data_IF_215692568626
#
_entry.id   IF_215692568626
#
_cell.length_a   1.000
_cell.length_b   1.000
_cell.length_c   1.000
_cell.angle_alpha   90.00
_cell.angle_beta   90.00
_cell.angle_gamma   90.00
#
_symmetry.space_group_name_H-M   'P 1'
#
loop_
_entity.id
_entity.type
_entity.pdbx_description
1 polymer ?
#
# COMPACT_ATOMS: atom_id res chain seq x y z
N UNK A 1 6.01 -9.57 6.09
CA UNK A 1 6.08 -8.34 5.83
C UNK A 1 6.81 -7.62 6.69
N UNK A 2 7.67 -6.80 6.64
CA UNK A 2 8.48 -5.36 7.42
C UNK A 2 7.15 -5.00 8.56
N UNK A 3 7.85 -4.10 9.89
CA UNK A 3 6.96 -3.05 10.48
C UNK A 3 6.67 -2.34 9.57
N UNK A 4 7.00 -1.43 8.56
CA UNK A 4 7.23 -0.24 7.71
C UNK A 4 5.90 -0.84 6.61
N UNK A 5 6.35 -1.87 6.02
CA UNK A 5 4.91 -2.20 4.90
C UNK A 5 3.79 -3.10 5.57
N UNK A 6 3.72 -2.81 6.80
CA UNK A 6 2.48 -3.52 7.43
C UNK A 6 1.94 -1.78 8.12
N UNK A 7 3.06 -0.51 8.49
CA UNK A 7 2.50 0.35 9.10
C UNK A 7 1.81 1.36 8.10
N UNK A 8 1.96 1.11 6.34
CA UNK A 8 1.23 1.54 5.43
C UNK A 8 -0.08 1.07 5.78
N UNK A 9 -0.86 0.18 5.95
CA UNK A 9 -2.11 -0.02 5.52
C UNK A 9 -2.50 -0.13 6.83
N UNK A 10 -2.11 -0.09 8.01
CA UNK A 10 -2.24 0.21 9.24
C UNK A 10 -2.67 1.74 9.36
N UNK A 11 -1.89 2.60 9.27
CA UNK A 11 -2.16 3.65 9.10
C UNK A 11 -3.24 4.58 8.28
N UNK A 12 -3.00 3.78 6.91
CA UNK A 12 -4.53 4.43 6.09
C UNK A 12 -5.81 3.61 6.40
N UNK A 13 -5.82 2.67 7.41
CA UNK A 13 -7.03 2.20 7.79
C UNK A 13 -7.66 2.73 8.97
N UNK A 14 -6.28 3.22 9.67
CA UNK A 14 -6.61 4.20 10.59
C UNK A 14 -7.07 6.30 10.41
N UNK A 15 -6.39 6.52 9.58
CA UNK A 15 -7.05 7.96 8.79
C UNK A 15 -8.25 7.23 7.95
N UNK A 16 -8.26 6.42 7.27
CA UNK A 16 -9.90 5.98 6.38
C UNK A 16 -10.17 4.64 6.89
N UNK A 17 -11.14 4.82 7.58
CA UNK A 17 -11.48 3.66 8.13
C UNK A 17 -12.62 2.49 7.30
N UNK A 18 -13.33 3.44 6.76
CA UNK A 18 -14.34 3.11 5.76
C UNK A 18 -13.58 2.68 4.32
N UNK A 19 -12.18 2.25 4.16
CA UNK A 19 -11.74 2.47 3.12
C UNK A 19 -11.62 0.63 2.61
N UNK A 20 -12.02 0.80 0.90
CA UNK A 20 -11.41 -0.89 0.83
C UNK A 20 -10.25 -1.17 0.95
N UNK A 21 -10.23 -2.57 1.15
CA UNK A 21 -8.85 -3.35 1.50
C UNK A 21 -8.88 -5.07 0.35
N UNK A 22 -9.80 -4.61 -0.90
CA UNK A 22 -10.04 -5.62 -1.57
C UNK A 22 -8.51 -6.01 -2.35
N UNK A 23 -7.76 -5.03 -2.49
CA UNK A 23 -6.14 -5.08 -3.14
C UNK A 23 -5.30 -4.69 -2.36
N UNK A 24 -5.58 -5.22 -0.74
CA UNK A 24 -4.13 -4.71 0.08
C UNK A 24 -3.28 -6.14 0.03
N UNK A 25 -1.97 -5.63 -0.10
CA UNK A 25 -1.18 -6.93 -0.10
C UNK A 25 0.21 -6.85 0.77
N UNK A 26 0.60 -7.77 1.36
CA UNK A 26 1.72 -7.19 2.13
C UNK A 26 2.84 -8.68 1.84
N UNK A 27 2.51 -10.33 1.50
CA UNK A 27 3.18 -11.24 1.35
C UNK A 27 2.88 -12.05 -0.12
N UNK A 28 3.55 -12.56 -0.70
CA UNK A 28 3.17 -12.70 -2.26
C UNK A 28 2.13 -13.82 -2.14
N UNK A 29 1.18 -14.16 -2.63
CA UNK A 29 0.77 -15.69 -3.03
C UNK A 29 1.90 -16.87 -3.78
N UNK A 30 1.47 -17.83 -3.55
CA UNK A 30 2.39 -18.90 -4.09
C UNK A 30 2.54 -18.74 -6.38
N UNK A 31 1.21 -18.13 -6.58
CA UNK A 31 0.78 -17.58 -7.61
C UNK A 31 1.78 -16.30 -8.42
N UNK A 32 2.01 -15.46 -7.30
CA UNK A 32 3.04 -14.23 -7.54
C UNK A 32 4.11 -14.48 -7.19
N UNK A 33 4.67 -15.58 -6.77
CA UNK A 33 6.02 -16.09 -6.25
C UNK A 33 6.67 -16.59 -7.90
N UNK A 34 5.61 -17.46 -8.54
CA UNK A 34 5.62 -17.87 -10.01
C UNK A 34 6.30 -17.05 -10.99
N UNK A 35 5.09 -15.81 -10.76
CA UNK A 35 4.92 -14.50 -11.85
C UNK A 35 6.02 -13.59 -11.63
N UNK A 36 6.38 -13.56 -10.41
CA UNK A 36 7.19 -12.49 -10.07
C UNK A 36 8.09 -12.83 -9.28
N UNK A 37 9.03 -13.61 -9.62
CA UNK A 37 10.40 -14.43 -8.63
C UNK A 37 11.31 -13.56 -7.82
N UNK A 38 11.35 -12.20 -8.13
CA UNK A 38 12.36 -11.33 -8.15
C UNK A 38 11.50 -9.88 -7.38
N UNK A 39 10.12 -10.19 -6.75
CA UNK A 39 9.51 -9.07 -6.37
C UNK A 39 9.83 -9.01 -4.87
N UNK A 40 10.08 -7.63 -4.49
CA UNK A 40 9.85 -7.40 -2.95
C UNK A 40 8.96 -7.65 -2.04
N UNK A 41 7.80 -8.22 -2.73
CA UNK A 41 7.06 -8.72 -1.41
C UNK A 41 7.52 -9.79 -0.96
N UNK A 42 8.40 -10.86 -1.67
CA UNK A 42 9.09 -12.19 -1.41
C UNK A 42 10.32 -11.73 0.05
N UNK A 43 10.67 -10.64 -0.12
CA UNK A 43 11.30 -10.10 0.87
C UNK A 43 10.74 -9.26 2.17
N UNK A 44 9.31 -8.96 1.83
CA UNK A 44 8.45 -8.48 3.03
C UNK A 44 8.77 -7.16 2.73
N UNK A 45 9.02 -6.44 1.72
CA UNK A 45 9.94 -4.94 1.52
C UNK A 45 8.74 -4.23 1.07
N UNK A 46 7.76 -4.81 0.33
CA UNK A 46 6.68 -4.13 -0.29
C UNK A 46 5.19 -4.28 0.15
N UNK A 47 4.05 -3.51 -0.28
CA UNK A 47 2.96 -3.55 0.20
C UNK A 47 2.03 -2.86 -1.18
N UNK A 48 0.57 -3.63 -1.11
CA UNK A 48 -0.13 -3.16 -1.95
C UNK A 48 -0.97 -2.61 -1.37
N UNK A 49 -1.05 -1.45 -1.85
CA UNK A 49 -2.30 -0.10 -1.00
C UNK A 49 -3.57 -0.26 -1.88
N UNK A 50 -4.86 -0.25 -1.70
CA UNK A 50 -6.05 -0.42 -2.54
C UNK A 50 -6.24 0.70 -3.06
N UNK A 51 -6.72 1.13 -4.26
CA UNK A 51 -6.98 2.44 -4.77
C UNK A 51 -8.78 2.37 -4.54
N UNK A 52 -8.69 3.61 -3.35
CA UNK A 52 -10.26 3.94 -3.05
C UNK A 52 -10.73 5.36 -2.67
N UNK A 53 -10.56 6.04 -4.26
CA UNK A 53 -10.56 7.87 -3.36
C UNK A 53 -12.04 8.12 -2.71
N UNK A 54 -13.13 7.08 -2.99
CA UNK A 54 -14.26 7.53 -2.61
C UNK A 54 -14.59 7.41 -1.22
N UNK A 55 -13.48 6.28 -0.65
CA UNK A 55 -13.37 6.54 0.63
C UNK A 55 -11.82 7.52 1.12
N UNK A 56 -11.60 7.85 0.32
CA UNK A 56 -10.39 8.88 1.14
C UNK A 56 -9.05 8.36 0.64
N UNK A 57 -8.95 7.05 -0.03
CA UNK A 57 -7.19 6.69 0.00
C UNK A 57 -7.46 6.82 -2.27
N UNK A 58 -6.64 8.08 -1.85
CA UNK A 58 -6.53 8.47 -3.87
C UNK A 58 -4.95 7.81 -3.82
N UNK A 59 -4.51 7.02 -4.63
CA UNK A 59 -3.59 6.69 -4.88
C UNK A 59 -2.66 7.15 -5.78
N UNK A 60 -3.46 7.83 -6.91
CA UNK A 60 -2.40 9.25 -8.03
C UNK A 60 -2.18 10.01 -6.98
N UNK A 61 -3.06 10.86 -6.05
CA UNK A 61 -2.22 11.77 -5.08
C UNK A 61 -1.43 11.05 -3.98
N UNK A 62 -1.61 9.79 -3.48
CA UNK A 62 -0.07 9.30 -2.51
C UNK A 62 0.99 9.04 -3.57
N UNK A 63 0.85 8.41 -4.96
CA UNK A 63 1.92 7.79 -5.68
C UNK A 63 2.56 9.30 -6.39
N UNK A 64 2.25 10.07 -6.23
CA UNK A 64 3.08 11.75 -6.37
C UNK A 64 3.80 11.83 -5.12
N UNK A 65 3.25 11.62 -4.01
CA UNK A 65 3.47 12.26 -2.53
C UNK A 65 4.88 11.63 -1.87
N UNK A 66 4.52 10.60 -2.26
CA UNK A 66 5.34 9.17 -2.36
C UNK A 66 6.71 9.43 -2.54
N UNK A 67 7.32 9.69 -4.08
CA UNK A 67 8.07 10.19 -5.24
C UNK A 67 9.01 10.89 -3.80
N UNK A 68 8.62 12.06 -2.90
CA UNK A 68 9.42 12.85 -1.95
C UNK A 68 9.59 11.98 -0.66
N UNK A 69 9.22 10.60 -0.54
CA UNK A 69 9.38 9.66 0.41
C UNK A 69 10.79 9.32 0.20
N UNK A 70 12.01 9.56 1.60
CA UNK A 70 12.90 8.68 1.27
C UNK A 70 13.24 7.39 1.84
N UNK A 71 12.05 6.42 2.16
CA UNK A 71 11.82 5.48 2.52
C UNK A 71 11.52 4.42 1.04
N UNK A 72 11.17 4.69 0.26
CA UNK A 72 10.30 4.60 -1.13
C UNK A 72 11.88 4.04 -1.78
N UNK A 73 11.52 2.73 -2.37
CA UNK A 73 12.67 2.45 -3.23
C UNK A 73 12.49 2.21 -4.71
N UNK A 74 10.82 1.84 -5.01
CA UNK A 74 10.51 2.65 -6.21
C UNK A 74 8.98 2.28 -5.59
N UNK A 75 7.67 2.69 -6.67
CA UNK A 75 6.51 3.04 -7.13
C UNK A 75 6.07 2.17 -8.33
N UNK A 76 5.02 1.56 -8.04
CA UNK A 76 3.87 1.04 -9.32
C UNK A 76 2.84 1.51 -9.26
N UNK A 77 2.20 2.19 -10.22
CA UNK A 77 0.74 2.50 -10.17
C UNK A 77 0.40 2.73 -11.47
N UNK A 78 -1.05 1.99 -12.32
CA UNK A 78 -1.50 2.41 -13.23
C UNK A 78 -0.68 1.83 -14.89
N UNK A 79 0.57 1.28 -14.83
CA UNK A 79 1.23 0.64 -15.78
C UNK A 79 2.35 1.99 -15.77
N UNK A 80 3.02 2.53 -14.80
CA UNK A 80 3.67 3.24 -14.04
C UNK A 80 4.59 2.73 -13.38
N UNK A 81 5.85 2.70 -13.62
CA UNK A 81 7.14 2.55 -12.07
C UNK A 81 7.75 4.26 -11.82
N UNK A 82 7.92 4.35 -11.14
CA UNK A 82 8.78 5.50 -10.65
C UNK A 82 9.83 4.96 -9.98
N UNK A 83 11.04 5.46 -9.41
CA UNK A 83 12.28 5.41 -8.82
C UNK A 83 12.57 6.62 -8.68
N UNK A 84 13.47 7.04 -7.22
CA UNK A 84 14.12 8.23 -7.30
C UNK A 84 15.26 8.30 -8.20
N UNK A 85 15.70 7.27 -8.44
CA UNK A 85 16.60 7.05 -9.67
C UNK A 85 16.62 7.40 -11.22
N UNK A 86 15.84 7.04 -11.50
CA UNK A 86 15.54 6.38 -12.61
C UNK A 86 14.00 7.82 -13.29
N UNK A 87 13.48 8.32 -12.89
CA UNK A 87 12.43 9.19 -12.84
C UNK A 87 10.97 8.17 -12.59
N UNK A 88 9.79 9.01 -13.62
CA UNK A 88 8.77 8.18 -14.08
C UNK A 88 9.41 7.10 -15.51
N UNK A 89 8.97 6.12 -15.30
CA UNK A 89 8.87 5.38 -17.08
C UNK A 89 7.95 4.31 -16.85
N UNK A 90 7.20 3.80 -18.06
CA UNK A 90 6.49 2.64 -18.95
C UNK A 90 6.74 1.42 -17.69
N UNK A 91 6.10 0.66 -16.97
CA UNK A 91 5.69 -0.52 -15.88
C UNK A 91 5.36 -1.72 -17.31
N UNK A 92 6.23 -2.40 -17.43
CA UNK A 92 5.81 -3.72 -18.50
C UNK A 92 5.57 -5.05 -17.69
N UNK A 93 5.21 -5.40 -16.32
CA UNK A 93 4.75 -6.59 -16.00
C UNK A 93 3.54 -6.86 -16.28
N UNK A 94 3.37 -8.33 -16.28
CA UNK A 94 1.63 -8.66 -16.65
C UNK A 94 0.62 -7.69 -15.41
N UNK A 95 0.88 -7.49 -14.02
CA UNK A 95 -0.27 -6.80 -13.36
C UNK A 95 -0.31 -5.34 -13.65
N UNK A 96 -0.81 -4.95 -14.20
CA UNK A 96 -0.47 -3.35 -14.58
C UNK A 96 -0.82 -2.11 -12.85
N UNK A 97 -1.18 -3.17 -12.33
CA UNK A 97 -1.38 -1.96 -10.93
C UNK A 97 -2.47 -1.19 -11.43
N UNK A 98 -3.78 -1.63 -11.69
CA UNK A 98 -4.58 -0.25 -11.75
C UNK A 98 -5.69 -0.10 -10.97
N UNK A 99 -5.58 -1.10 -9.76
CA UNK A 99 -6.32 -1.17 -8.90
C UNK A 99 -5.62 -1.25 -7.30
N UNK A 100 -4.50 -0.84 -6.42
CA UNK A 100 -3.96 -0.38 -6.08
C UNK A 100 -2.29 -0.09 -6.36
N UNK A 101 -1.87 0.92 -5.62
CA UNK A 101 -0.64 1.53 -4.95
C UNK A 101 0.33 0.29 -4.82
N UNK A 102 1.21 -0.03 -5.38
CA UNK A 102 2.73 -0.89 -5.01
C UNK A 102 3.73 0.17 -4.40
N UNK A 103 3.97 0.17 -3.29
CA UNK A 103 5.01 1.00 -3.09
C UNK A 103 6.52 -0.07 -2.22
N UNK A 104 7.11 -0.17 -3.03
CA UNK A 104 8.82 -0.96 -2.64
C UNK A 104 9.26 -0.21 -1.70
N UNK A 105 9.61 -0.63 -0.03
CA UNK A 105 10.93 0.32 0.75
C UNK A 105 11.88 -0.12 0.56
N UNK A 106 13.11 0.63 1.09
CA UNK A 106 14.44 0.55 1.04
C UNK A 106 14.84 -0.54 1.61
N UNK A 107 15.79 -1.15 1.76
CA UNK A 107 16.16 -2.90 2.15
C UNK A 107 16.20 -1.85 4.19
N UNK A 108 17.25 -1.12 3.92
CA UNK A 108 17.57 -0.14 5.40
C UNK A 108 15.58 0.51 6.14
N UNK A 109 14.99 1.00 5.88
CA UNK A 109 13.75 1.29 6.33
C UNK A 109 12.82 0.50 6.64
N UNK A 110 13.25 -0.95 6.48
CA UNK A 110 12.35 -1.79 7.04
C UNK A 110 10.92 -1.66 8.53
N UNK A 111 11.87 -1.50 9.67
CA UNK A 111 11.44 -1.08 10.71
C UNK A 111 10.94 0.81 11.07
N UNK A 112 10.86 1.33 10.19
CA UNK A 112 10.74 2.78 10.21
C UNK A 112 9.16 3.09 9.95
N UNK A 113 8.52 3.12 10.93
CA UNK A 113 6.87 2.89 11.16
C UNK A 113 6.56 4.46 11.16
N UNK A 114 7.77 5.51 10.79
CA UNK A 114 7.07 6.76 10.63
C UNK A 114 5.87 7.08 10.18
N UNK A 115 4.73 8.30 10.28
CA UNK A 115 3.87 8.54 9.37
C UNK A 115 3.95 8.30 7.93
N UNK A 116 3.23 7.98 7.27
CA UNK A 116 3.27 7.28 5.72
C UNK A 116 2.46 8.75 5.29
N UNK A 117 1.73 9.28 5.67
CA UNK A 117 0.94 9.71 5.01
C UNK A 117 0.30 10.93 6.20
N UNK A 118 1.50 11.90 6.71
CA UNK A 118 1.60 12.61 6.93
C UNK A 118 0.25 14.34 6.94
N UNK A 119 0.33 13.98 5.24
CA UNK A 119 -0.46 15.48 4.82
C UNK A 119 -2.38 15.03 4.73
N UNK A 120 -2.82 13.43 4.72
CA UNK A 120 -4.06 13.23 5.03
C UNK A 120 -4.65 13.71 6.33
N UNK A 121 -4.21 14.09 7.32
CA UNK A 121 -4.54 15.05 8.59
C UNK A 121 -4.38 13.49 9.83
N UNK A 122 -4.56 13.97 10.66
CA UNK A 122 -4.55 13.02 11.95
C UNK A 122 -5.71 12.28 12.01
N UNK A 123 -5.48 11.26 13.00
CA UNK A 123 -6.45 10.00 13.18
C UNK A 123 -7.44 11.02 14.54
N UNK A 124 -8.33 10.78 13.94
CA UNK A 124 -9.28 10.97 15.45
C UNK A 124 -9.83 10.70 16.16
N UNK A 125 -10.31 10.44 17.70
CA UNK A 125 -10.26 9.67 18.14
C UNK A 125 -11.40 8.21 17.82
N UNK A 126 -12.91 9.15 17.19
CA UNK A 126 -13.50 8.16 16.72
C UNK A 126 -13.24 7.28 15.37
N UNK A 127 -12.52 7.77 14.26
CA UNK A 127 -11.61 6.70 13.87
C UNK A 127 -10.71 5.93 14.35
N UNK A 128 -10.20 5.99 15.19
CA UNK A 128 -9.17 4.96 15.70
C UNK A 128 -10.64 3.93 16.14
N UNK A 129 -11.58 4.22 16.88
CA UNK A 129 -12.74 3.32 17.05
C UNK A 129 -13.17 2.55 16.29
N UNK A 130 -13.37 3.17 14.90
CA UNK A 130 -13.72 2.12 13.63
C UNK A 130 -12.79 1.89 13.06
N UNK A 131 -11.67 2.12 13.71
CA UNK A 131 -10.79 1.08 12.48
C UNK A 131 -10.77 -0.42 13.03
N UNK A 132 -11.05 -0.25 14.96
CA UNK A 132 -10.42 -1.44 15.59
C UNK A 132 -12.20 -2.11 15.61
N UNK A 133 -13.06 -1.86 14.91
CA UNK A 133 -14.46 -2.59 14.94
C UNK A 133 -14.13 -3.24 13.48
N UNK A 134 -14.04 -4.55 13.81
CA UNK A 134 -14.02 -5.85 12.60
C UNK A 134 -15.70 -5.65 12.39
N UNK A 135 -15.74 -5.98 11.15
CA UNK A 135 -16.81 -5.99 10.82
C UNK A 135 -17.69 -7.55 11.08
N UNK A 136 -18.78 -7.94 11.87
CA UNK A 136 -19.14 -9.25 11.82
C UNK A 136 -19.28 -10.02 10.23
N UNK A 137 -18.85 -10.80 10.15
CA UNK A 137 -18.62 -12.01 9.47
C UNK A 137 -20.57 -12.33 8.61
N UNK A 138 -20.52 -11.96 7.07
CA UNK A 138 -21.81 -11.92 6.88
C UNK A 138 -22.24 -13.48 6.89
N UNK A 139 -23.05 -13.73 7.36
CA UNK A 139 -23.64 -15.21 7.61
C UNK A 139 -23.97 -15.28 5.64
N UNK A 140 -23.41 -16.25 5.14
CA UNK A 140 -24.08 -16.64 3.75
C UNK A 140 -24.75 -17.77 4.16
N UNK A 141 -26.45 -17.16 3.60
CA UNK A 141 -27.38 -18.73 3.58
C UNK A 141 -27.12 -19.11 2.34
N UNK A 142 -26.58 -20.17 2.42
CA UNK A 142 -26.58 -22.20 1.56
C UNK A 142 -27.81 -20.97 0.47
#
# INVERSE_FOLDING_TARGET
ATPAAIAVLRQATALRPKRKKTSDGLLPSAAHLKQSPNSDHNTGYAVDLTHDPKNGIDCFEIYEKLQSDSRVKYLIFTGKIWSAKNGEARYTGVNQHNKHLHISIKDNCGNDTSPWFPWLGKVTTLNKVKASIKPLPKKENQ
#
